data_IF_722792259822
#
_entry.id   IF_722792259822
#
_cell.length_a   1.000
_cell.length_b   1.000
_cell.length_c   1.000
_cell.angle_alpha   90.00
_cell.angle_beta   90.00
_cell.angle_gamma   90.00
#
_symmetry.space_group_name_H-M   'P 1'
#
loop_
_entity.id
_entity.type
_entity.pdbx_description
1 polymer ?
#
# COMPACT_ATOMS: atom_id res chain seq x y z
N UNK A 1 -23.74 -0.06 37.52
CA UNK A 1 -23.58 0.48 36.20
C UNK A 1 -23.09 1.44 35.52
N UNK A 2 -21.89 1.55 35.77
CA UNK A 2 -21.46 2.06 34.85
C UNK A 2 -19.87 2.68 34.28
N UNK A 3 -19.17 1.31 34.59
CA UNK A 3 -17.89 0.51 34.18
C UNK A 3 -18.40 -0.34 32.59
N UNK A 4 -19.12 -0.41 32.03
CA UNK A 4 -18.81 -1.16 31.09
C UNK A 4 -19.33 -0.23 29.71
N UNK A 5 -19.60 1.08 29.79
CA UNK A 5 -19.86 1.86 28.54
C UNK A 5 -18.27 2.13 28.11
N UNK A 6 -17.26 2.56 28.87
CA UNK A 6 -15.99 2.85 29.21
C UNK A 6 -14.73 1.90 28.11
N UNK A 7 -15.19 0.98 28.40
CA UNK A 7 -14.54 -0.37 27.73
C UNK A 7 -14.49 -0.33 26.06
N UNK A 8 -15.73 -0.12 25.59
CA UNK A 8 -16.52 0.18 24.43
C UNK A 8 -16.24 1.26 23.70
N UNK A 9 -15.63 2.14 23.95
CA UNK A 9 -15.32 3.26 23.20
C UNK A 9 -13.17 3.29 23.16
N UNK A 10 -12.96 2.47 24.16
CA UNK A 10 -11.73 2.12 23.98
C UNK A 10 -11.35 0.93 22.85
N UNK A 11 -11.75 0.15 22.93
CA UNK A 11 -12.01 -0.78 22.03
C UNK A 11 -11.20 -0.20 20.28
N UNK A 12 -12.53 0.76 20.05
CA UNK A 12 -13.25 1.48 18.94
C UNK A 12 -12.27 1.99 18.62
N UNK A 13 -11.74 3.08 19.46
CA UNK A 13 -10.24 3.89 18.89
C UNK A 13 -8.93 3.06 19.04
N UNK A 14 -9.30 1.95 19.64
CA UNK A 14 -7.64 1.02 19.01
C UNK A 14 -7.82 0.89 18.07
N UNK A 15 -9.02 0.25 17.00
CA UNK A 15 -9.25 -0.57 15.80
C UNK A 15 -9.34 0.40 14.87
N UNK A 16 -9.55 1.88 15.39
CA UNK A 16 -9.69 3.27 14.26
C UNK A 16 -8.23 3.21 13.88
N UNK A 17 -6.83 3.10 15.10
CA UNK A 17 -5.66 3.57 14.63
C UNK A 17 -4.55 2.34 13.77
N UNK A 18 -5.07 1.13 14.20
CA UNK A 18 -4.55 -0.06 13.57
C UNK A 18 -4.77 -0.09 12.08
N UNK A 19 -6.58 0.06 11.08
CA UNK A 19 -7.08 0.22 10.29
C UNK A 19 -6.05 1.82 9.68
N UNK A 20 -5.83 2.59 10.08
CA UNK A 20 -4.93 3.68 9.61
C UNK A 20 -3.71 3.36 9.68
N UNK A 21 -2.59 2.72 10.28
CA UNK A 21 -1.71 2.32 10.19
C UNK A 21 -1.33 1.29 9.09
N UNK A 22 -2.79 0.27 8.83
CA UNK A 22 -2.61 -0.53 8.17
C UNK A 22 -2.54 0.59 6.50
N UNK A 23 -3.49 1.15 6.65
CA UNK A 23 -3.61 2.01 5.01
C UNK A 23 -2.37 3.12 5.23
N UNK A 24 -1.82 3.30 5.90
CA UNK A 24 -0.34 4.15 5.78
C UNK A 24 0.22 3.38 5.23
N UNK A 25 0.95 2.08 5.65
CA UNK A 25 1.61 1.13 5.77
C UNK A 25 1.76 0.34 3.80
N UNK A 26 0.30 0.27 3.57
CA UNK A 26 -0.03 -0.22 2.25
C UNK A 26 0.00 1.21 1.25
N UNK A 27 -0.08 2.48 1.48
CA UNK A 27 0.49 3.30 0.23
C UNK A 27 1.90 3.79 0.45
N UNK A 28 2.55 3.73 1.30
CA UNK A 28 4.32 3.66 1.65
C UNK A 28 4.99 2.53 0.65
N UNK A 29 4.05 1.31 0.80
CA UNK A 29 4.51 0.19 -0.30
C UNK A 29 4.15 0.30 -1.82
N UNK A 30 3.00 1.15 -1.76
CA UNK A 30 2.38 1.32 -2.80
C UNK A 30 3.32 1.93 -3.62
N UNK A 31 3.68 3.11 -3.38
CA UNK A 31 4.60 4.21 -3.40
C UNK A 31 6.05 3.76 -3.90
N UNK A 32 6.63 2.97 -3.25
CA UNK A 32 7.75 2.52 -3.25
C UNK A 32 8.07 1.61 -4.70
N UNK A 33 6.93 0.45 -4.65
CA UNK A 33 6.73 -0.36 -5.97
C UNK A 33 6.70 0.85 -7.04
N UNK A 34 6.09 1.83 -7.02
CA UNK A 34 5.51 2.58 -8.15
C UNK A 34 6.73 2.96 -8.75
N UNK A 35 7.47 3.94 -7.82
CA UNK A 35 8.94 4.02 -7.83
C UNK A 35 9.64 2.95 -8.47
N UNK A 36 10.23 2.07 -7.80
CA UNK A 36 10.80 0.67 -8.65
C UNK A 36 10.71 -0.05 -9.92
N UNK A 37 9.10 0.38 -10.13
CA UNK A 37 8.71 -0.23 -11.51
C UNK A 37 9.20 0.97 -12.47
N UNK A 38 8.74 1.73 -12.17
CA UNK A 38 9.17 3.29 -12.86
C UNK A 38 11.02 3.05 -13.47
N UNK A 39 11.78 3.11 -12.29
CA UNK A 39 13.18 2.81 -12.47
C UNK A 39 13.39 1.70 -13.13
N UNK A 40 12.93 0.44 -12.96
CA UNK A 40 13.66 -1.01 -13.88
C UNK A 40 12.75 -0.89 -15.40
N UNK A 41 11.61 -0.15 -15.19
CA UNK A 41 11.29 0.01 -16.96
C UNK A 41 11.72 0.84 -17.68
N UNK A 42 12.00 2.18 -17.21
CA UNK A 42 12.60 3.42 -17.65
C UNK A 42 13.57 2.63 -19.64
N UNK A 43 13.91 1.47 -19.10
CA UNK A 43 14.61 1.01 -20.65
C UNK A 43 13.66 0.90 -21.40
N UNK A 44 12.46 0.72 -21.32
CA UNK A 44 11.36 0.39 -22.25
C UNK A 44 10.65 1.63 -22.63
N UNK A 45 10.98 3.17 -21.89
CA UNK A 45 10.50 4.06 -22.22
C UNK A 45 10.36 4.69 -23.47
N UNK A 46 10.96 4.09 -24.23
CA UNK A 46 10.25 4.53 -26.40
C UNK A 46 9.41 3.59 -26.79
N UNK A 47 9.27 2.54 -25.66
CA UNK A 47 8.25 0.95 -26.19
C UNK A 47 6.45 0.98 -25.51
N UNK A 48 5.88 1.60 -25.82
CA UNK A 48 4.83 2.05 -24.82
C UNK A 48 4.69 1.04 -24.42
N UNK A 49 4.06 0.02 -25.21
CA UNK A 49 3.64 -1.02 -25.05
C UNK A 49 4.74 -2.34 -23.94
N UNK A 50 5.81 -2.28 -24.41
CA UNK A 50 6.57 -2.80 -23.08
C UNK A 50 6.77 -2.18 -21.93
N UNK A 51 6.74 -1.02 -22.05
CA UNK A 51 6.96 -0.25 -21.12
C UNK A 51 5.84 -0.59 -19.90
N UNK A 52 4.40 -0.24 -20.24
CA UNK A 52 2.91 -0.92 -19.38
C UNK A 52 3.04 -2.18 -19.37
N UNK A 53 3.33 -3.22 -19.93
CA UNK A 53 3.68 -4.43 -19.45
C UNK A 53 4.97 -4.49 -18.56
N UNK A 54 5.86 -4.16 -18.91
CA UNK A 54 6.96 -3.96 -17.28
C UNK A 54 6.20 -3.27 -16.53
N UNK A 55 5.73 -2.49 -16.27
CA UNK A 55 5.70 -1.79 -15.07
C UNK A 55 4.41 -2.47 -14.20
N UNK A 56 3.39 -3.04 -14.95
CA UNK A 56 2.26 -4.07 -14.47
C UNK A 56 3.07 -4.82 -13.69
N UNK A 57 4.09 -5.86 -14.36
CA UNK A 57 4.24 -6.93 -13.68
C UNK A 57 5.56 -6.32 -12.51
N UNK A 58 6.26 -5.90 -12.33
CA UNK A 58 7.57 -5.42 -11.66
C UNK A 58 6.16 -4.86 -10.33
N UNK A 59 5.31 -3.92 -10.63
CA UNK A 59 4.25 -3.03 -9.72
C UNK A 59 3.90 -4.33 -8.98
N UNK A 60 3.25 -5.38 -9.62
CA UNK A 60 2.69 -6.70 -9.27
C UNK A 60 3.81 -7.42 -8.21
N UNK A 61 4.36 -8.07 -8.77
CA UNK A 61 5.53 -8.63 -7.65
C UNK A 61 5.54 -8.15 -6.76
N UNK A 62 6.10 -6.37 -6.58
CA UNK A 62 6.28 -5.87 -5.48
C UNK A 62 5.00 -5.85 -4.25
N UNK A 63 4.08 -5.06 -5.13
CA UNK A 63 2.81 -5.57 -4.00
C UNK A 63 2.60 -7.05 -3.49
N UNK A 64 2.76 -7.81 -4.04
CA UNK A 64 2.52 -9.62 -3.36
C UNK A 64 3.90 -9.91 -2.46
N UNK A 65 5.37 -9.32 -2.42
CA UNK A 65 6.65 -9.42 -1.45
C UNK A 65 6.02 -8.51 0.03
#
# INVERSE_FOLDING_TARGET
MKTSLTLCTAILLLISWNTFATEAKLNDKSEKCQERARTICAKHIKHHKKYQFCLKEVYSECMHQ
#
